data_IF_049565764438
#
_entry.id   IF_049565764438
#
_cell.length_a   1.000
_cell.length_b   1.000
_cell.length_c   1.000
_cell.angle_alpha   90.00
_cell.angle_beta   90.00
_cell.angle_gamma   90.00
#
_symmetry.space_group_name_H-M   'P 1'
#
loop_
_entity.id
_entity.type
_entity.pdbx_description
1 polymer ?
#
# COMPACT_ATOMS: atom_id res chain seq x y z
N UNK A 1 -30.87 -11.44 25.19
CA UNK A 1 -29.29 -10.17 25.24
C UNK A 1 -27.98 -10.45 25.13
N UNK A 2 -27.59 -10.88 23.89
CA UNK A 2 -26.14 -11.73 23.69
C UNK A 2 -24.95 -10.20 24.85
N UNK A 3 -24.56 -11.24 25.81
CA UNK A 3 -23.85 -10.52 26.52
C UNK A 3 -22.63 -9.95 25.30
N UNK A 4 -21.60 -8.81 25.61
CA UNK A 4 -20.60 -8.39 24.73
C UNK A 4 -19.48 -9.54 24.95
N UNK A 5 -19.61 -10.14 24.41
CA UNK A 5 -18.44 -11.80 24.53
C UNK A 5 -17.41 -12.08 24.08
N UNK A 6 -16.60 -11.94 25.42
CA UNK A 6 -15.14 -11.88 25.29
C UNK A 6 -14.70 -12.71 23.76
N UNK A 7 -14.05 -11.97 23.31
CA UNK A 7 -13.60 -12.43 21.73
C UNK A 7 -12.74 -13.83 21.91
N UNK A 8 -12.61 -14.64 21.16
CA UNK A 8 -11.88 -15.69 21.27
C UNK A 8 -10.71 -15.21 21.06
N UNK A 9 -9.71 -15.97 21.72
CA UNK A 9 -8.30 -16.05 21.36
C UNK A 9 -7.73 -15.64 19.91
N UNK A 10 -8.63 -16.61 19.22
CA UNK A 10 -7.96 -16.70 18.06
C UNK A 10 -9.06 -15.87 17.13
N UNK A 11 -10.34 -15.43 17.81
CA UNK A 11 -11.04 -14.03 16.59
C UNK A 11 -10.36 -13.01 16.69
N UNK A 12 -9.58 -12.58 18.07
CA UNK A 12 -9.16 -11.92 18.31
C UNK A 12 -8.06 -11.86 17.50
N UNK A 13 -6.91 -12.72 17.27
CA UNK A 13 -5.61 -12.47 16.17
C UNK A 13 -5.90 -12.24 14.63
N UNK A 14 -7.48 -12.54 14.45
CA UNK A 14 -8.05 -13.05 12.74
C UNK A 14 -8.21 -11.33 12.70
N UNK A 15 -9.12 -10.66 13.61
CA UNK A 15 -9.16 -9.44 13.48
C UNK A 15 -8.09 -8.30 13.71
N UNK A 16 -7.07 -8.82 14.78
CA UNK A 16 -5.75 -7.93 14.41
C UNK A 16 -5.30 -7.86 12.57
N UNK A 17 -5.19 -9.19 12.53
CA UNK A 17 -4.60 -9.47 10.90
C UNK A 17 -5.44 -8.44 10.26
N UNK A 18 -6.63 -8.48 10.05
CA UNK A 18 -7.56 -7.74 9.02
C UNK A 18 -7.40 -6.37 9.44
N UNK A 19 -6.97 -5.98 10.81
CA UNK A 19 -6.77 -4.39 10.78
C UNK A 19 -5.08 -3.89 10.02
N UNK A 20 -4.29 -4.78 10.32
CA UNK A 20 -2.98 -4.65 9.82
C UNK A 20 -3.13 -4.48 8.13
N UNK A 21 -3.85 -5.48 7.60
CA UNK A 21 -4.39 -5.48 5.62
C UNK A 21 -5.03 -4.10 5.85
N UNK A 22 -5.96 -3.63 6.25
CA UNK A 22 -6.35 -2.15 5.95
C UNK A 22 -5.30 -1.56 6.01
N UNK A 23 -4.48 -1.57 7.29
CA UNK A 23 -3.32 -0.42 7.72
C UNK A 23 -2.27 -0.59 6.39
N UNK A 24 -2.12 -1.69 5.43
CA UNK A 24 -1.14 -1.85 4.60
C UNK A 24 -1.58 -1.29 3.31
N UNK A 25 -2.95 -1.70 3.08
CA UNK A 25 -3.37 -1.23 1.66
C UNK A 25 -4.22 0.34 1.68
N UNK A 26 -4.50 1.06 2.79
CA UNK A 26 -4.21 2.45 2.87
C UNK A 26 -3.34 3.39 2.70
N UNK A 27 -1.95 2.26 2.82
CA UNK A 27 -0.69 3.35 2.81
C UNK A 27 -0.27 2.42 1.05
N UNK A 28 -0.51 2.24 0.88
CA UNK A 28 -0.44 1.62 -0.92
C UNK A 28 -1.19 2.61 -1.54
N UNK A 29 -2.45 2.59 -1.16
CA UNK A 29 -3.33 3.51 -1.80
C UNK A 29 -2.87 5.19 -1.97
N UNK A 30 -2.57 5.74 -0.85
CA UNK A 30 -1.73 6.74 -0.78
C UNK A 30 -1.05 7.63 -1.90
N UNK A 31 0.28 6.06 -1.72
CA UNK A 31 1.46 6.18 -2.82
C UNK A 31 0.79 6.19 -4.13
N UNK A 32 -0.15 5.84 -4.83
CA UNK A 32 -1.10 6.14 -5.84
C UNK A 32 -1.35 6.85 -6.29
N UNK A 33 -2.37 7.11 -5.41
CA UNK A 33 -3.05 8.46 -5.61
C UNK A 33 -2.40 9.85 -5.84
N UNK A 34 -1.30 9.86 -4.74
CA UNK A 34 -0.05 10.95 -4.57
C UNK A 34 0.63 10.70 -5.87
N UNK A 35 1.03 9.53 -6.73
CA UNK A 35 1.57 8.98 -8.11
C UNK A 35 0.70 9.53 -9.05
N UNK A 36 -0.51 9.45 -8.96
CA UNK A 36 -1.61 9.85 -10.19
C UNK A 36 -1.53 11.47 -10.17
N UNK A 37 -2.09 11.87 -8.64
CA UNK A 37 -2.08 13.27 -8.62
C UNK A 37 -0.61 13.86 -9.37
N UNK A 38 0.49 14.01 -9.26
CA UNK A 38 1.65 14.39 -9.62
C UNK A 38 1.61 14.03 -11.37
N UNK A 39 1.08 12.83 -11.80
CA UNK A 39 1.39 12.83 -13.25
C UNK A 39 0.34 13.05 -13.76
N UNK A 40 -0.89 13.92 -13.33
CA UNK A 40 -2.18 14.85 -14.17
C UNK A 40 -1.72 15.91 -14.36
N UNK A 41 -1.72 15.99 -15.90
CA UNK A 41 -2.49 17.09 -16.29
C UNK A 41 -3.54 17.77 -16.45
N UNK A 42 -4.46 17.57 -16.21
CA UNK A 42 -5.96 17.98 -15.88
C UNK A 42 -5.53 18.99 -14.29
N UNK A 43 -6.21 19.93 -14.03
CA UNK A 43 -6.09 20.52 -12.68
C UNK A 43 -7.29 19.96 -11.81
N UNK A 44 -8.50 19.59 -12.44
CA UNK A 44 -9.49 18.67 -11.68
C UNK A 44 -8.95 17.22 -11.33
N UNK A 45 -8.39 16.92 -12.35
CA UNK A 45 -8.29 15.53 -12.04
C UNK A 45 -6.76 15.12 -10.46
N UNK A 46 -5.86 16.16 -11.14
CA UNK A 46 -5.10 16.32 -9.66
C UNK A 46 -5.52 16.95 -8.15
N UNK A 47 -6.31 17.66 -8.25
CA UNK A 47 -7.19 17.96 -7.06
C UNK A 47 -8.09 16.52 -6.74
N UNK A 48 -8.96 16.20 -7.06
CA UNK A 48 -9.32 15.08 -6.89
C UNK A 48 -8.27 13.82 -6.59
N UNK A 49 -7.61 13.57 -6.74
CA UNK A 49 -6.45 12.38 -6.28
C UNK A 49 -5.98 12.94 -5.05
N UNK A 50 -5.41 14.37 -5.24
CA UNK A 50 -5.11 14.64 -3.57
C UNK A 50 -5.89 15.01 -3.02
N UNK A 51 -6.95 15.15 -2.71
CA UNK A 51 -8.21 14.84 -2.19
C UNK A 51 -8.17 13.65 -1.50
N UNK A 52 -8.40 12.74 -2.31
CA UNK A 52 -8.52 11.07 -1.67
C UNK A 52 -7.46 10.54 -1.23
N UNK A 53 -5.95 11.26 -1.31
CA UNK A 53 -4.89 10.76 -0.35
C UNK A 53 -4.91 11.25 0.36
N UNK A 54 -5.88 12.49 1.15
CA UNK A 54 -5.66 12.86 2.31
C UNK A 54 -6.58 12.37 3.09
N UNK A 55 -7.73 11.55 2.75
CA UNK A 55 -9.06 10.70 2.86
C UNK A 55 -8.17 9.57 3.48
N UNK A 56 -7.21 8.80 2.67
CA UNK A 56 -6.66 7.41 3.15
C UNK A 56 -5.97 7.88 4.13
N UNK A 57 -4.96 9.09 4.54
CA UNK A 57 -4.40 9.04 5.58
C UNK A 57 -5.41 9.59 7.06
N UNK A 58 -6.02 10.05 6.80
CA UNK A 58 -7.17 9.55 8.39
C UNK A 58 -7.45 8.30 8.08
N UNK A 59 -7.83 7.21 6.98
CA UNK A 59 -8.00 6.35 7.48
C UNK A 59 -6.52 5.43 7.93
N UNK A 60 -5.57 5.42 7.60
CA UNK A 60 -4.27 5.33 8.56
C UNK A 60 -3.96 5.52 9.81
N UNK A 61 -4.34 6.41 9.82
CA UNK A 61 -4.23 7.20 11.42
C UNK A 61 -5.62 6.24 12.68
N UNK A 62 -6.58 6.28 11.81
CA UNK A 62 -7.51 5.35 12.67
C UNK A 62 -7.51 3.42 12.55
N UNK A 63 -6.84 3.32 11.59
CA UNK A 63 -6.24 1.77 11.36
C UNK A 63 -5.32 1.81 12.51
N UNK A 64 -4.10 2.55 12.53
CA UNK A 64 -3.05 2.91 13.53
C UNK A 64 -3.52 2.51 14.91
N UNK A 65 -4.48 3.63 15.20
CA UNK A 65 -5.31 3.60 16.69
C UNK A 65 -6.03 2.64 16.99
N UNK A 66 -7.22 1.84 16.14
CA UNK A 66 -7.17 0.59 16.60
C UNK A 66 -6.25 -0.69 16.90
N UNK A 67 -5.16 -0.61 16.02
CA UNK A 67 -4.10 -1.76 15.96
C UNK A 67 -3.55 -1.64 17.50
N UNK A 68 -2.90 -0.56 17.93
CA UNK A 68 -2.43 0.12 19.01
C UNK A 68 -3.53 -0.52 20.37
N UNK A 69 -4.70 -0.54 20.28
CA UNK A 69 -5.81 -0.80 21.10
C UNK A 69 -6.14 -2.30 21.62
N UNK A 70 -5.85 -2.98 20.03
CA UNK A 70 -6.27 -4.41 19.52
C UNK A 70 -4.48 -5.42 20.13
N UNK A 71 -3.55 -4.82 19.82
CA UNK A 71 -2.52 -5.48 19.88
C UNK A 71 -1.54 -4.94 20.95
N UNK A 72 -1.21 -5.54 22.28
CA UNK A 72 -0.61 -5.22 23.17
C UNK A 72 0.96 -5.33 23.02
N UNK A 73 1.67 -6.01 21.73
CA UNK A 73 2.58 -6.41 21.62
C UNK A 73 2.93 -5.51 20.79
N UNK A 74 2.13 -4.64 19.89
CA UNK A 74 2.23 -3.62 18.62
C UNK A 74 2.75 -2.24 19.68
N UNK A 75 1.61 -1.77 20.42
CA UNK A 75 1.63 -1.03 21.47
C UNK A 75 2.97 -0.79 22.19
N UNK A 76 3.14 -1.77 22.67
CA UNK A 76 4.98 -2.24 23.47
C UNK A 76 5.68 -1.29 22.71
N UNK A 77 6.01 -1.45 21.16
CA UNK A 77 6.60 -1.04 20.40
C UNK A 77 6.64 0.77 20.51
N UNK A 78 5.10 1.24 20.42
CA UNK A 78 4.47 2.55 20.36
C UNK A 78 4.78 3.45 21.51
N UNK A 79 4.81 2.69 22.50
CA UNK A 79 4.90 2.84 23.87
C UNK A 79 6.29 3.33 23.91
N UNK A 80 7.60 2.78 23.21
CA UNK A 80 8.40 2.85 23.42
C UNK A 80 9.61 4.26 23.18
N UNK A 81 8.68 4.51 21.88
CA UNK A 81 9.25 5.78 21.18
C UNK A 81 10.78 5.16 20.41
N UNK A 82 10.73 6.05 19.67
CA UNK A 82 12.18 5.76 18.54
C UNK A 82 13.44 6.17 19.34
N UNK A 83 14.29 5.00 20.25
CA UNK A 83 14.95 5.48 20.49
C UNK A 83 16.35 6.67 19.65
N UNK A 84 16.86 7.64 20.28
CA UNK A 84 17.99 8.70 19.71
C UNK A 84 18.96 7.38 19.15
N UNK A 85 19.50 7.70 17.43
CA UNK A 85 20.61 6.47 17.43
C UNK A 85 19.81 5.23 16.38
N UNK A 86 18.47 5.61 16.68
CA UNK A 86 18.06 4.27 15.61
C UNK A 86 18.28 4.15 14.64
N UNK A 87 18.69 5.38 13.70
CA UNK A 87 18.54 5.71 12.29
C UNK A 87 20.16 5.97 11.84
N UNK A 88 20.98 6.49 13.47
CA UNK A 88 22.44 6.83 13.24
C UNK A 88 23.52 5.31 12.76
N UNK A 89 22.88 4.57 12.82
CA UNK A 89 23.62 3.39 12.45
C UNK A 89 24.04 2.90 11.72
N UNK A 90 23.56 2.93 10.88
CA UNK A 90 23.36 2.88 9.34
C UNK A 90 25.18 3.48 8.53
N UNK A 91 25.58 2.78 8.13
CA UNK A 91 26.72 3.57 7.40
C UNK A 91 26.15 4.69 5.97
N UNK A 92 25.95 5.79 5.86
CA UNK A 92 25.44 6.24 4.81
C UNK A 92 26.51 5.42 3.32
N UNK A 93 25.65 4.84 2.65
CA UNK A 93 26.37 4.22 1.05
C UNK A 93 27.27 5.33 0.42
N UNK A 94 28.78 5.19 1.02
CA UNK A 94 29.67 6.34 0.70
C UNK A 94 29.27 6.93 -0.79
N UNK A 95 28.93 7.90 -1.30
CA UNK A 95 28.88 8.16 -2.41
C UNK A 95 29.73 7.55 -3.21
N UNK A 96 29.77 7.11 -4.30
CA UNK A 96 30.48 6.46 -5.13
C UNK A 96 31.78 7.54 -5.68
N UNK A 97 32.86 6.85 -5.16
CA UNK A 97 33.91 7.72 -5.62
C UNK A 97 34.03 8.10 -7.26
N UNK A 98 33.96 9.31 -7.65
CA UNK A 98 34.36 10.00 -8.47
C UNK A 98 35.25 8.92 -9.78
N UNK A 99 34.97 8.43 -10.62
CA UNK A 99 35.62 7.55 -11.39
C UNK A 99 36.73 8.14 -11.96
N UNK A 100 38.00 7.73 -11.96
CA UNK A 100 39.02 8.01 -12.37
C UNK A 100 38.38 8.03 -13.84
N UNK A 101 39.32 9.72 -14.67
CA UNK A 101 39.21 9.96 -16.18
C UNK A 101 39.65 9.05 -16.78
N UNK A 102 38.97 8.07 -17.01
CA UNK A 102 39.44 6.76 -18.11
C UNK A 102 38.80 7.42 -19.34
N UNK A 103 39.61 8.21 -20.10
CA UNK A 103 38.91 9.23 -21.63
C UNK A 103 38.86 7.56 -22.80
N UNK A 104 37.97 6.91 -22.36
CA UNK A 104 37.28 6.33 -23.74
C UNK A 104 36.10 6.77 -24.00
N UNK A 105 35.78 7.89 -25.44
CA UNK A 105 34.34 7.62 -26.19
C UNK A 105 33.89 6.20 -26.25
N UNK A 106 32.47 6.53 -25.88
CA UNK A 106 31.55 5.59 -26.27
C UNK A 106 30.92 4.66 -25.53
N UNK A 107 29.77 4.36 -24.99
CA UNK A 107 28.80 3.45 -24.46
C UNK A 107 28.27 3.91 -23.49
N UNK A 108 27.15 4.16 -22.90
CA UNK A 108 26.33 4.70 -21.67
C UNK A 108 25.41 3.23 -21.91
N UNK A 109 26.12 2.41 -21.26
CA UNK A 109 25.07 0.74 -20.74
C UNK A 109 24.49 1.37 -19.47
N UNK A 110 23.13 2.01 -19.28
CA UNK A 110 22.26 2.14 -18.37
C UNK A 110 22.14 0.63 -18.06
N UNK A 111 22.40 0.29 -17.07
CA UNK A 111 21.85 -0.64 -16.00
C UNK A 111 20.65 -0.41 -15.57
N UNK A 112 19.99 -1.06 -16.39
CA UNK A 112 18.65 -1.82 -16.40
C UNK A 112 18.18 -2.05 -14.75
N UNK A 113 17.30 -1.92 -14.12
CA UNK A 113 16.69 -2.47 -13.16
C UNK A 113 16.54 -4.17 -13.20
N UNK A 114 17.01 -5.11 -12.92
CA UNK A 114 16.82 -6.58 -13.16
C UNK A 114 15.42 -6.71 -13.02
N UNK A 115 14.42 -6.59 -13.53
CA UNK A 115 13.44 -7.22 -13.06
C UNK A 115 13.46 -9.00 -13.12
N UNK A 116 13.43 -9.43 -11.71
CA UNK A 116 13.08 -10.98 -11.53
C UNK A 116 12.25 -11.59 -12.53
N UNK A 117 12.36 -12.43 -13.12
CA UNK A 117 11.85 -13.37 -13.93
C UNK A 117 11.35 -14.45 -12.95
N UNK A 118 10.25 -14.83 -12.55
CA UNK A 118 9.74 -16.02 -12.02
C UNK A 118 9.42 -16.81 -13.34
N UNK A 119 10.36 -17.83 -13.38
CA UNK A 119 10.94 -18.82 -14.28
C UNK A 119 9.68 -19.73 -14.41
N UNK A 120 9.01 -19.83 -14.01
CA UNK A 120 7.38 -21.05 -14.15
C UNK A 120 6.62 -20.71 -15.27
N UNK A 121 6.80 -21.22 -16.36
CA UNK A 121 5.68 -21.33 -17.69
C UNK A 121 3.97 -21.39 -16.86
N UNK A 122 3.65 -20.62 -16.88
CA UNK A 122 1.79 -21.05 -16.75
C UNK A 122 1.53 -22.05 -17.52
N UNK A 123 0.63 -22.93 -16.83
CA UNK A 123 -0.17 -24.37 -17.00
C UNK A 123 -1.32 -23.19 -17.98
N UNK A 124 -1.35 -24.06 -19.43
CA UNK A 124 -2.32 -23.78 -20.74
C UNK A 124 -3.66 -23.12 -19.94
N UNK A 125 -3.93 -22.20 -19.97
CA UNK A 125 -5.35 -21.85 -19.95
C UNK A 125 -6.67 -22.71 -20.29
N UNK A 126 -7.36 -23.39 -19.46
CA UNK A 126 -8.15 -24.14 -19.36
C UNK A 126 -9.32 -22.69 -20.31
N UNK A 127 -10.07 -22.72 -21.68
CA UNK A 127 -11.35 -21.77 -21.98
C UNK A 127 -11.50 -21.20 -21.15
N UNK A 128 -11.20 -19.72 -20.69
CA UNK A 128 -12.38 -19.29 -19.68
C UNK A 128 -13.27 -18.41 -20.92
N UNK A 129 -14.60 -18.89 -20.21
CA UNK A 129 -15.80 -18.21 -20.58
C UNK A 129 -15.35 -16.51 -20.93
N UNK A 130 -16.74 -15.79 -21.67
CA UNK A 130 -16.30 -14.53 -21.27
C UNK A 130 -17.29 -14.09 -20.21
N UNK A 131 -16.18 -13.13 -19.37
CA UNK A 131 -17.05 -12.21 -17.88
C UNK A 131 -18.41 -11.76 -19.01
N UNK A 132 -20.03 -12.13 -18.76
CA UNK A 132 -20.87 -11.00 -18.77
C UNK A 132 -21.15 -10.46 -17.64
N UNK A 133 -20.60 -9.08 -18.23
CA UNK A 133 -21.22 -7.55 -17.46
C UNK A 133 -22.55 -7.73 -17.25
N UNK A 134 -23.16 -8.05 -15.59
CA UNK A 134 -24.64 -8.15 -15.70
C UNK A 134 -25.33 -6.49 -15.85
N UNK A 135 -26.13 -6.46 -16.75
CA UNK A 135 -26.98 -4.94 -17.40
C UNK A 135 -27.67 -4.54 -16.09
N UNK A 136 -27.79 -3.64 -15.86
CA UNK A 136 -27.86 -3.00 -14.28
C UNK A 136 -29.81 -2.62 -15.06
N UNK A 137 -30.28 -2.96 -14.10
CA UNK A 137 -31.71 -2.70 -14.32
C UNK A 137 -32.39 -1.73 -13.49
N UNK A 138 -33.20 -0.69 -14.66
CA UNK A 138 -33.60 0.09 -14.15
C UNK A 138 -34.41 0.24 -13.28
N UNK A 139 -34.95 1.57 -12.42
CA UNK A 139 -35.85 1.64 -11.17
C UNK A 139 -37.02 1.63 -11.89
N UNK A 140 -38.10 0.98 -11.36
CA UNK A 140 -39.20 0.82 -11.91
C UNK A 140 -40.00 1.84 -11.48
N UNK A 141 -40.43 2.96 -12.19
CA UNK A 141 -41.40 4.46 -11.57
C UNK A 141 -42.79 3.77 -11.13
N UNK A 142 -43.16 4.10 -9.50
CA UNK A 142 -44.18 4.10 -8.91
C UNK A 142 -45.34 4.73 -10.27
N UNK A 143 -46.16 4.26 -10.39
CA UNK A 143 -47.45 4.91 -10.07
C UNK A 143 -48.81 4.13 -9.43
N UNK A 144 -49.36 4.43 -8.27
CA UNK A 144 -50.99 5.10 -8.15
C UNK A 144 -50.95 6.00 -7.55
#
# INVERSE_FOLDING_TARGET
MPVLGELLPGELLEDIARVRRVLARELETINEYEAFAARSSSPEVRAFFSHLAQEEKEHVAEATAMLRRLDAGQEAHFARGLAPGHFEGAPSPAAPAPAPDTGLEGSRVALQPQRVVYGLAAPPAARAAPLTVGSLKPPRGGSR
#
